data_IF_424134367775
#
_entry.id   IF_424134367775
#
_cell.length_a   1.000
_cell.length_b   1.000
_cell.length_c   1.000
_cell.angle_alpha   90.00
_cell.angle_beta   90.00
_cell.angle_gamma   90.00
#
_symmetry.space_group_name_H-M   'P 1'
#
loop_
_entity.id
_entity.type
_entity.pdbx_description
1 polymer ?
#
# COMPACT_ATOMS: atom_id res chain seq x y z
N UNK A 1 -0.60 17.81 -25.82
CA UNK A 1 -0.02 16.96 -24.78
C UNK A 1 0.67 15.93 -24.91
N UNK A 2 1.50 15.22 -23.86
CA UNK A 2 1.97 13.70 -24.69
C UNK A 2 1.74 12.87 -24.03
N UNK A 3 2.14 11.43 -24.40
CA UNK A 3 1.57 10.49 -23.68
C UNK A 3 2.43 10.31 -22.35
N UNK A 4 1.79 10.08 -20.84
CA UNK A 4 2.79 9.61 -19.48
C UNK A 4 3.82 8.44 -19.74
N UNK A 5 3.02 7.89 -20.76
CA UNK A 5 3.79 6.05 -20.72
C UNK A 5 5.43 6.84 -21.61
N UNK A 6 4.82 6.77 -23.17
CA UNK A 6 5.42 6.95 -24.22
C UNK A 6 6.71 7.94 -24.30
N UNK A 7 6.00 9.28 -23.74
CA UNK A 7 6.20 10.61 -24.13
C UNK A 7 6.09 11.28 -25.27
N UNK A 8 5.33 10.73 -26.53
CA UNK A 8 5.13 10.98 -28.12
C UNK A 8 3.73 11.69 -27.67
N UNK A 9 3.61 12.92 -29.14
CA UNK A 9 2.59 13.41 -28.44
C UNK A 9 1.40 12.88 -29.06
N UNK A 10 0.37 13.56 -28.06
CA UNK A 10 -0.55 12.92 -28.62
C UNK A 10 -2.02 13.44 -29.84
N UNK A 11 -2.37 12.20 -30.54
CA UNK A 11 -3.49 12.43 -31.65
C UNK A 11 -4.49 12.97 -31.12
N UNK A 12 -5.75 13.23 -31.80
CA UNK A 12 -6.88 13.68 -31.66
C UNK A 12 -8.14 12.15 -31.09
N UNK A 13 -7.00 11.29 -30.74
CA UNK A 13 -7.79 9.46 -30.19
C UNK A 13 -6.94 9.87 -28.90
N UNK A 14 -6.83 9.32 -27.81
CA UNK A 14 -6.39 8.90 -26.42
C UNK A 14 -7.46 8.52 -25.42
N UNK A 15 -6.49 7.57 -24.47
CA UNK A 15 -6.70 6.81 -23.52
C UNK A 15 -6.72 8.25 -22.58
N UNK A 16 -7.47 8.13 -21.30
CA UNK A 16 -7.46 8.96 -20.54
C UNK A 16 -7.76 8.12 -19.29
N UNK A 17 -6.93 8.07 -17.98
CA UNK A 17 -7.39 7.59 -17.00
C UNK A 17 -6.99 8.44 -15.84
N UNK A 18 -7.81 7.96 -14.77
CA UNK A 18 -7.54 8.87 -13.20
C UNK A 18 -7.14 8.51 -12.50
N UNK A 19 -6.00 9.30 -11.59
CA UNK A 19 -5.50 9.00 -10.37
C UNK A 19 -5.77 9.75 -9.31
N UNK A 20 -6.65 8.78 -8.14
CA UNK A 20 -7.03 9.53 -7.17
C UNK A 20 -5.39 9.55 -6.45
N UNK A 21 -5.53 11.14 -5.64
CA UNK A 21 -4.50 11.44 -5.31
C UNK A 21 -5.13 11.83 -3.66
N UNK A 22 -4.23 11.26 -2.45
CA UNK A 22 -3.86 11.28 -0.83
C UNK A 22 -2.78 12.24 -0.77
N UNK A 23 -3.02 13.14 0.37
CA UNK A 23 -1.71 13.44 1.25
C UNK A 23 -2.00 13.56 2.90
N UNK A 24 -0.89 13.16 4.06
CA UNK A 24 -1.06 13.39 4.82
C UNK A 24 -1.47 14.64 5.23
N UNK A 25 -2.37 15.07 6.13
CA UNK A 25 -2.71 16.50 7.31
C UNK A 25 -1.62 16.33 8.12
N UNK A 26 -1.84 17.45 8.89
CA UNK A 26 -1.02 18.16 10.17
C UNK A 26 -1.09 16.77 10.96
N UNK A 27 -2.44 16.24 11.33
CA UNK A 27 -2.47 15.67 12.51
C UNK A 27 -2.14 14.07 12.10
N UNK A 28 -1.62 13.57 11.07
CA UNK A 28 -0.87 12.26 10.32
C UNK A 28 -2.19 11.61 10.03
N UNK A 29 -3.44 12.52 9.82
CA UNK A 29 -4.39 11.30 8.77
C UNK A 29 -4.23 11.78 7.15
N UNK A 30 -4.18 10.21 6.78
CA UNK A 30 -4.28 10.41 5.12
C UNK A 30 -5.92 10.83 4.95
N UNK A 31 -5.81 12.39 3.56
CA UNK A 31 -6.59 12.83 3.91
C UNK A 31 -7.20 12.72 1.80
N UNK A 32 -8.37 13.26 1.28
CA UNK A 32 -8.12 13.10 -0.28
C UNK A 32 -7.78 14.29 -0.66
N UNK A 33 -6.61 14.79 -1.28
CA UNK A 33 -6.07 15.66 -2.72
C UNK A 33 -6.33 16.16 -3.34
N UNK A 34 -7.00 15.16 -3.95
CA UNK A 34 -7.81 14.87 -5.64
C UNK A 34 -7.77 13.97 -6.84
N UNK A 35 -7.76 14.90 -7.56
CA UNK A 35 -7.66 13.85 -8.56
C UNK A 35 -7.14 14.54 -10.01
N UNK A 36 -5.94 13.40 -10.33
CA UNK A 36 -5.07 13.83 -11.52
C UNK A 36 -5.71 13.14 -12.66
N UNK A 37 -6.27 13.68 -14.01
CA UNK A 37 -5.92 13.08 -15.16
C UNK A 37 -4.74 12.65 -15.81
N UNK A 38 -4.43 11.30 -16.43
CA UNK A 38 -3.46 10.98 -17.22
C UNK A 38 -3.94 10.98 -18.53
N UNK A 39 -3.18 10.79 -19.64
CA UNK A 39 -3.37 10.97 -20.68
C UNK A 39 -2.11 9.89 -21.79
N UNK A 40 -2.85 9.14 -22.49
CA UNK A 40 -1.79 7.78 -22.98
C UNK A 40 -2.17 7.76 -24.23
N UNK A 41 -1.71 7.32 -24.92
CA UNK A 41 -1.66 7.22 -26.75
C UNK A 41 -2.45 6.13 -27.15
N UNK A 42 -2.37 5.30 -25.95
CA UNK A 42 -3.90 4.10 -26.00
C UNK A 42 -3.75 3.14 -24.74
N UNK A 43 -4.85 2.05 -24.53
CA UNK A 43 -4.56 1.69 -23.55
C UNK A 43 -3.70 0.85 -23.40
N UNK A 44 -3.08 0.13 -23.81
CA UNK A 44 -1.52 -0.58 -23.24
C UNK A 44 -0.39 0.22 -22.76
N UNK A 45 -0.56 1.55 -23.04
CA UNK A 45 0.48 2.43 -22.72
C UNK A 45 0.01 3.17 -21.35
N UNK A 46 -1.08 3.02 -20.94
CA UNK A 46 -1.83 3.02 -19.98
C UNK A 46 -1.85 1.79 -19.06
N UNK A 47 -1.79 0.85 -19.67
CA UNK A 47 -1.82 -0.73 -18.90
C UNK A 47 -0.16 -1.08 -18.15
N UNK A 48 0.98 -0.39 -19.22
CA UNK A 48 2.17 -0.56 -19.28
C UNK A 48 2.73 0.44 -17.75
N UNK A 49 2.08 1.75 -17.93
CA UNK A 49 2.61 2.73 -16.78
C UNK A 49 1.94 2.44 -15.32
N UNK A 50 0.53 1.73 -15.38
CA UNK A 50 0.19 1.44 -13.92
C UNK A 50 0.95 0.21 -13.65
N UNK A 51 1.43 -0.95 -14.58
CA UNK A 51 2.44 -1.97 -14.09
C UNK A 51 3.54 -1.14 -13.12
N UNK A 52 4.27 -0.23 -14.33
CA UNK A 52 5.73 0.08 -13.61
C UNK A 52 5.35 1.05 -12.22
N UNK A 53 4.47 1.37 -12.28
CA UNK A 53 4.04 2.28 -10.86
C UNK A 53 3.95 1.49 -10.14
N UNK A 54 2.61 0.31 -10.17
CA UNK A 54 2.54 -0.41 -8.89
C UNK A 54 3.90 -1.19 -8.67
N UNK A 55 4.98 -1.63 -9.56
CA UNK A 55 6.07 -2.34 -9.03
C UNK A 55 6.84 -1.10 -8.13
N UNK A 56 6.74 -0.18 -8.55
CA UNK A 56 7.69 1.06 -7.69
C UNK A 56 6.98 1.56 -6.14
N UNK A 57 5.94 1.18 -6.31
CA UNK A 57 5.00 1.64 -4.93
C UNK A 57 5.40 0.15 -4.12
N UNK A 58 5.06 -1.19 -4.48
CA UNK A 58 5.39 -2.36 -3.63
C UNK A 58 7.12 -1.87 -3.31
N UNK A 59 8.39 -1.76 -3.83
CA UNK A 59 9.03 -1.79 -3.64
C UNK A 59 9.07 -0.95 -2.67
N UNK A 60 8.84 0.36 -2.17
CA UNK A 60 8.64 1.30 -1.29
C UNK A 60 8.15 1.41 0.13
N UNK A 61 6.87 0.20 -0.01
CA UNK A 61 6.71 -0.08 0.93
C UNK A 61 7.10 -1.64 1.26
N UNK A 62 7.85 -2.12 0.81
CA UNK A 62 8.81 -3.21 1.62
C UNK A 62 9.87 -2.57 1.98
N UNK A 63 10.91 -1.71 1.31
CA UNK A 63 11.70 -0.67 1.88
C UNK A 63 11.11 -0.30 3.55
N UNK A 64 9.93 0.36 3.46
CA UNK A 64 9.50 1.04 4.55
C UNK A 64 9.31 0.46 5.56
N UNK A 65 8.73 -0.92 5.14
CA UNK A 65 8.13 -2.31 6.07
C UNK A 65 9.29 -2.65 6.67
N UNK A 66 10.94 -3.12 6.00
CA UNK A 66 11.60 -3.51 6.98
C UNK A 66 12.67 -2.71 7.66
N UNK A 67 12.75 -0.91 7.69
CA UNK A 67 12.22 0.26 8.53
C UNK A 67 11.98 -0.06 9.56
N UNK A 68 10.58 -0.19 9.48
CA UNK A 68 9.47 -0.06 10.54
C UNK A 68 9.97 -1.78 11.65
N UNK A 69 10.00 -2.53 10.76
CA UNK A 69 10.66 -3.98 11.60
C UNK A 69 12.10 -3.93 12.55
N UNK A 70 13.18 -2.67 11.62
CA UNK A 70 14.01 -3.17 12.38
C UNK A 70 13.88 -2.03 13.58
N UNK A 71 13.24 -1.27 14.00
CA UNK A 71 12.77 0.17 14.63
C UNK A 71 12.06 -0.64 15.70
N UNK A 72 11.10 -1.42 15.59
CA UNK A 72 10.26 -2.25 16.40
C UNK A 72 10.77 -3.01 17.09
N UNK A 73 11.80 -3.76 16.59
CA UNK A 73 12.70 -4.97 17.10
C UNK A 73 14.15 -4.28 17.97
N UNK A 74 13.86 -3.11 18.08
CA UNK A 74 15.19 -2.25 18.72
C UNK A 74 14.46 -1.80 19.95
N UNK A 75 13.31 -1.59 19.90
CA UNK A 75 12.46 -1.35 21.34
C UNK A 75 11.63 -2.31 21.87
N UNK A 76 11.52 -3.55 21.46
CA UNK A 76 10.94 -4.90 21.61
C UNK A 76 11.73 -5.28 23.09
N UNK A 77 10.51 -5.44 23.89
CA UNK A 77 10.76 -5.93 25.20
C UNK A 77 9.72 -7.02 25.37
N UNK A 78 10.65 -8.32 25.79
CA UNK A 78 9.40 -9.61 26.33
C UNK A 78 8.08 -9.45 27.10
N UNK A 79 7.26 -9.60 26.74
CA UNK A 79 5.77 -9.72 26.68
C UNK A 79 5.16 -8.36 26.30
N UNK A 80 5.79 -7.71 25.27
CA UNK A 80 5.27 -6.65 24.76
C UNK A 80 4.27 -7.02 23.76
N UNK A 81 2.99 -7.53 23.76
CA UNK A 81 2.40 -7.95 22.81
C UNK A 81 1.63 -7.02 21.54
N UNK A 82 1.72 -6.08 21.53
CA UNK A 82 1.46 -5.21 20.84
C UNK A 82 2.51 -4.96 19.61
N UNK A 83 3.72 -4.97 20.42
CA UNK A 83 5.14 -4.56 19.49
C UNK A 83 5.51 -6.01 18.70
N UNK A 84 5.29 -7.26 19.55
CA UNK A 84 5.54 -8.63 18.71
C UNK A 84 4.32 -8.47 17.59
N UNK A 85 3.16 -8.31 17.92
CA UNK A 85 2.26 -8.54 16.24
C UNK A 85 2.39 -7.58 15.52
N UNK A 86 2.50 -6.26 15.62
CA UNK A 86 3.13 -5.52 14.46
C UNK A 86 4.13 -5.61 13.82
N UNK A 87 5.47 -6.38 14.52
CA UNK A 87 6.53 -7.05 14.12
C UNK A 87 6.16 -8.26 13.13
N UNK A 88 5.13 -8.73 13.25
CA UNK A 88 4.46 -9.73 12.77
C UNK A 88 3.81 -9.78 11.59
N UNK A 89 3.06 -8.78 11.34
CA UNK A 89 2.53 -7.89 10.51
C UNK A 89 2.85 -7.36 9.46
N UNK A 90 4.52 -6.41 9.85
CA UNK A 90 4.78 -6.07 8.56
C UNK A 90 6.01 -6.68 8.04
N UNK A 91 6.63 -8.01 8.50
CA UNK A 91 6.90 -9.52 8.08
C UNK A 91 5.61 -9.67 6.65
N UNK A 92 4.31 -9.74 7.58
CA UNK A 92 3.43 -10.14 6.62
C UNK A 92 3.16 -9.64 5.35
N UNK A 93 3.70 -8.46 4.97
CA UNK A 93 3.16 -7.27 4.67
C UNK A 93 4.46 -7.80 3.58
N UNK A 94 5.92 -7.71 3.64
CA UNK A 94 6.69 -8.04 3.02
C UNK A 94 6.45 -9.38 2.63
N UNK A 95 6.15 -10.38 2.82
CA UNK A 95 6.26 -11.67 2.36
C UNK A 95 4.66 -11.41 1.10
N UNK A 96 3.93 -10.87 1.75
CA UNK A 96 2.47 -10.75 0.71
C UNK A 96 3.23 -9.99 -0.35
N UNK A 97 3.98 -9.18 -0.28
CA UNK A 97 4.29 -8.24 -1.65
C UNK A 97 5.25 -8.75 -2.49
N UNK A 98 6.03 -9.90 -2.08
CA UNK A 98 7.06 -10.81 -2.81
C UNK A 98 6.75 -11.67 -3.08
N UNK A 99 5.18 -12.28 -2.88
CA UNK A 99 4.56 -13.37 -3.46
C UNK A 99 4.63 -14.45 -3.09
N UNK A 100 5.09 -13.99 -1.29
CA UNK A 100 5.72 -15.64 -0.69
C UNK A 100 4.43 -16.11 0.07
N UNK A 101 3.52 -15.01 0.28
CA UNK A 101 2.11 -15.62 0.93
C UNK A 101 0.86 -14.94 0.31
N UNK A 102 0.05 -16.04 0.06
CA UNK A 102 -1.04 -15.91 -0.57
C UNK A 102 -1.51 -14.16 0.18
N UNK A 103 -2.62 -13.73 -0.66
CA UNK A 103 -3.81 -12.93 -0.52
C UNK A 103 -4.65 -13.38 0.69
N UNK A 104 -4.70 -14.87 0.61
CA UNK A 104 -5.61 -14.68 1.80
C UNK A 104 -4.97 -15.51 2.97
N UNK A 105 -4.30 -15.62 3.01
CA UNK A 105 -3.47 -15.86 4.04
C UNK A 105 -3.45 -14.58 4.74
N UNK A 106 -2.51 -13.38 3.70
CA UNK A 106 -2.42 -11.86 4.24
C UNK A 106 -3.56 -11.21 5.02
N UNK A 107 -4.69 -12.04 4.31
CA UNK A 107 -6.18 -11.08 4.91
C UNK A 107 -6.51 -11.90 6.44
N UNK A 108 -6.18 -13.27 6.84
CA UNK A 108 -6.05 -14.04 7.74
C UNK A 108 -5.14 -13.33 8.78
N UNK A 109 -4.31 -13.40 8.70
CA UNK A 109 -2.90 -12.57 9.53
C UNK A 109 -3.43 -11.14 10.09
N UNK A 110 -3.65 -9.98 8.83
CA UNK A 110 -4.58 -8.89 9.09
C UNK A 110 -5.46 -8.76 10.36
N UNK A 111 -6.20 -9.83 9.63
CA UNK A 111 -7.98 -9.96 10.68
C UNK A 111 -7.62 -9.95 12.07
N UNK A 112 -6.71 -11.22 12.60
CA UNK A 112 -6.23 -11.49 13.73
C UNK A 112 -5.17 -10.29 14.50
N UNK A 113 -4.58 -9.75 13.42
CA UNK A 113 -3.58 -8.17 14.17
C UNK A 113 -5.00 -7.17 14.82
N UNK A 114 -5.99 -7.01 13.98
CA UNK A 114 -7.27 -6.33 14.05
C UNK A 114 -7.64 -6.47 15.29
N UNK A 115 -7.97 -8.01 15.29
CA UNK A 115 -8.62 -8.85 16.68
C UNK A 115 -8.16 -7.92 17.90
N UNK A 116 -7.02 -8.80 18.11
CA UNK A 116 -5.92 -8.30 19.28
C UNK A 116 -6.02 -6.93 19.68
N UNK A 117 -5.80 -6.26 18.41
CA UNK A 117 -6.45 -4.35 18.70
C UNK A 117 -7.71 -3.82 19.10
N UNK A 118 -8.54 -4.50 18.85
CA UNK A 118 -10.04 -4.11 18.88
C UNK A 118 -9.90 -4.72 21.48
N UNK A 119 -9.17 -6.31 21.30
CA UNK A 119 -9.48 -6.53 22.76
C UNK A 119 -8.57 -6.23 23.86
N UNK A 120 -7.79 -5.05 23.13
CA UNK A 120 -6.36 -4.32 23.81
C UNK A 120 -7.27 -2.83 23.99
N UNK A 121 -8.04 -2.73 22.86
CA UNK A 121 -8.62 -1.51 22.97
C UNK A 121 -7.98 -0.48 22.18
N UNK A 122 -6.75 -0.65 21.49
CA UNK A 122 -6.14 -0.04 20.97
C UNK A 122 -6.32 1.11 19.82
N UNK A 123 -6.67 2.19 19.72
CA UNK A 123 -7.67 3.11 18.25
C UNK A 123 -6.40 3.26 17.33
N UNK A 124 -4.93 3.40 17.97
CA UNK A 124 -3.98 3.86 17.02
C UNK A 124 -3.42 2.57 16.13
N UNK A 125 -2.99 1.58 17.14
CA UNK A 125 -2.87 0.21 16.40
C UNK A 125 -3.82 -0.24 15.41
N UNK A 126 -4.85 0.05 15.60
CA UNK A 126 -6.07 -0.72 14.86
C UNK A 126 -5.83 0.44 13.73
N UNK A 127 -5.68 1.67 13.76
CA UNK A 127 -5.92 2.46 12.30
C UNK A 127 -4.84 2.35 11.63
N UNK A 128 -3.59 1.73 12.14
CA UNK A 128 -2.06 1.50 11.17
C UNK A 128 -2.41 -0.05 10.83
N UNK A 129 -2.97 -0.48 11.12
CA UNK A 129 -3.27 -1.91 10.31
C UNK A 129 -4.59 -1.50 9.27
N UNK A 130 -5.59 -1.07 9.76
CA UNK A 130 -6.24 -1.28 8.72
C UNK A 130 -5.80 0.01 7.60
N UNK A 131 -5.67 0.87 7.75
CA UNK A 131 -4.85 1.97 6.83
C UNK A 131 -3.56 1.04 6.06
N UNK A 132 -2.66 0.67 6.24
CA UNK A 132 -1.75 -0.16 5.97
C UNK A 132 -2.49 -1.59 4.94
N UNK A 133 -3.46 -2.17 5.41
CA UNK A 133 -3.94 -3.39 4.93
C UNK A 133 -4.76 -3.40 3.54
N UNK A 134 -5.46 -1.64 3.90
CA UNK A 134 -6.22 -0.82 2.58
C UNK A 134 -5.51 -0.75 1.34
N UNK A 135 -4.41 -0.05 1.56
CA UNK A 135 -3.16 0.55 0.81
C UNK A 135 -2.52 -1.08 0.23
N UNK A 136 -2.56 -1.75 0.81
CA UNK A 136 -1.50 -2.89 0.32
C UNK A 136 -2.74 -3.95 -0.49
N UNK A 137 -3.75 -4.15 -0.48
CA UNK A 137 -4.62 -4.22 -1.17
C UNK A 137 -5.29 -3.84 -2.52
N UNK A 138 -5.40 -2.78 -2.21
CA UNK A 138 -5.53 -1.62 -3.14
C UNK A 138 -4.29 -2.00 -4.75
N UNK A 139 -3.28 -2.49 -4.30
CA UNK A 139 -2.20 -2.31 -5.21
C UNK A 139 -2.37 -3.90 -5.81
N UNK A 140 -2.55 -4.81 -5.34
CA UNK A 140 -2.83 -6.09 -5.77
C UNK A 140 -3.59 -5.55 -7.15
N UNK A 141 -3.38 -6.04 -8.56
CA UNK A 141 -3.50 -6.12 -9.61
C UNK A 141 -4.80 -7.05 -9.70
N UNK A 142 -5.23 -7.92 -8.95
CA UNK A 142 -5.66 -8.81 -8.58
C UNK A 142 -7.01 -8.80 -7.94
N UNK A 143 -6.74 -7.90 -6.94
CA UNK A 143 -8.24 -7.39 -6.07
C UNK A 143 -9.04 -6.38 -7.43
N UNK A 144 -10.27 -6.70 -6.97
CA UNK A 144 -11.24 -5.87 -7.34
C UNK A 144 -12.56 -5.45 -6.40
#
# INVERSE_FOLDING_TARGET
MNCEHCEKKLSELYYTDNVYMTKVNECGQTVDAGKKELYFCNYECACKRHEHYTVKEKMKIIKKSKENVEDLEEIYKDGDTILLILIHYYKAIINFLRNKISEETFKIISQKAMEVGEDMGDSVYLSIVRDTQYAILFMNPNYN
#
